data_IF_514534868701
#
_entry.id   IF_514534868701
#
_cell.length_a   1.000
_cell.length_b   1.000
_cell.length_c   1.000
_cell.angle_alpha   90.00
_cell.angle_beta   90.00
_cell.angle_gamma   90.00
#
_symmetry.space_group_name_H-M   'P 1'
#
loop_
_entity.id
_entity.type
_entity.pdbx_description
1 polymer ?
#
# COMPACT_ATOMS: atom_id res chain seq x y z
N UNK A 1 3.84 8.37 -13.15
CA UNK A 1 4.52 8.34 -11.91
C UNK A 1 3.88 7.17 -11.66
N UNK A 2 4.48 5.82 -10.48
CA UNK A 2 3.85 4.75 -10.59
C UNK A 2 3.63 4.79 -9.45
N UNK A 3 2.49 4.04 -8.68
CA UNK A 3 1.84 4.28 -7.24
C UNK A 3 3.00 4.02 -6.04
N UNK A 4 3.91 2.94 -6.28
CA UNK A 4 5.12 2.83 -5.04
C UNK A 4 5.54 3.81 -4.81
N UNK A 5 6.09 4.35 -5.67
CA UNK A 5 6.68 6.11 -5.63
C UNK A 5 5.79 7.33 -4.68
N UNK A 6 4.94 7.08 -5.04
CA UNK A 6 3.63 7.78 -4.75
C UNK A 6 3.53 7.79 -3.04
N UNK A 7 3.23 6.58 -2.87
CA UNK A 7 3.27 6.12 -1.31
C UNK A 7 4.68 6.32 -0.39
N UNK A 8 5.97 6.06 -0.82
CA UNK A 8 7.28 5.70 -0.47
C UNK A 8 7.20 7.81 -0.26
N UNK A 9 7.24 8.79 -1.29
CA UNK A 9 6.74 10.32 -1.07
C UNK A 9 6.17 10.70 -0.24
N UNK A 10 5.09 9.70 0.62
CA UNK A 10 4.13 10.16 1.25
C UNK A 10 4.36 9.32 2.56
N UNK A 11 5.31 9.06 2.87
CA UNK A 11 5.75 7.79 3.85
C UNK A 11 4.79 6.76 4.27
N UNK A 12 4.51 6.36 3.15
CA UNK A 12 3.08 5.39 3.42
C UNK A 12 4.06 4.11 3.86
N UNK A 13 4.98 4.03 3.05
CA UNK A 13 5.53 2.56 2.76
C UNK A 13 7.02 3.37 2.76
N UNK A 14 8.11 2.48 3.20
CA UNK A 14 9.57 2.41 2.62
C UNK A 14 10.34 1.07 2.34
N UNK A 15 11.52 1.49 1.38
CA UNK A 15 12.43 0.88 0.98
C UNK A 15 13.64 0.75 2.09
N UNK A 16 14.31 -0.12 2.31
CA UNK A 16 15.33 -0.12 3.18
C UNK A 16 16.13 -1.41 2.94
N UNK A 17 17.21 -1.36 2.24
CA UNK A 17 18.25 -2.50 2.01
C UNK A 17 17.99 -3.85 3.04
N UNK A 18 18.44 -3.09 3.90
CA UNK A 18 18.89 -3.70 5.46
C UNK A 18 17.23 -4.88 6.12
N UNK A 19 15.89 -4.03 5.67
CA UNK A 19 14.64 -4.76 5.59
C UNK A 19 13.80 -5.29 4.54
N UNK A 20 14.04 -6.73 4.99
CA UNK A 20 13.21 -7.56 3.57
C UNK A 20 14.23 -7.26 2.33
N UNK A 21 14.97 -7.32 2.44
CA UNK A 21 16.23 -7.41 1.35
C UNK A 21 15.53 -6.18 -0.10
N UNK A 22 14.52 -4.73 0.68
CA UNK A 22 14.80 -3.83 -0.06
C UNK A 22 12.95 -4.00 -0.92
N UNK A 23 12.38 -4.82 -0.26
CA UNK A 23 10.79 -4.87 -0.53
C UNK A 23 10.04 -3.79 -0.05
N UNK A 24 9.41 -3.08 -0.35
CA UNK A 24 8.69 -1.99 0.13
C UNK A 24 7.64 -2.51 1.10
N UNK A 25 7.67 -2.17 2.24
CA UNK A 25 6.85 -2.32 3.65
C UNK A 25 6.58 -1.59 3.97
N UNK A 26 5.05 -1.16 4.63
CA UNK A 26 4.30 -0.34 5.31
C UNK A 26 5.35 0.11 6.34
N UNK A 27 5.35 1.67 6.47
CA UNK A 27 6.31 2.73 7.59
C UNK A 27 5.97 1.86 8.66
N UNK A 28 7.08 1.77 9.70
CA UNK A 28 6.93 1.57 10.98
C UNK A 28 6.74 0.02 10.99
N UNK A 29 6.55 -0.81 9.94
CA UNK A 29 6.35 -2.17 9.99
C UNK A 29 6.77 -3.23 9.27
N UNK A 30 7.23 -4.57 9.59
CA UNK A 30 7.77 -5.62 8.37
C UNK A 30 6.83 -6.22 7.59
N UNK A 31 5.49 -5.75 7.67
CA UNK A 31 4.43 -6.14 6.62
C UNK A 31 4.85 -5.46 5.16
N UNK A 32 4.58 -6.08 4.24
CA UNK A 32 4.98 -5.45 2.53
C UNK A 32 4.00 -5.07 1.93
N UNK A 33 3.92 -4.01 1.15
CA UNK A 33 2.92 -3.59 0.44
C UNK A 33 2.05 -4.88 -0.32
N UNK A 34 2.80 -5.66 -1.04
CA UNK A 34 2.41 -6.62 -1.84
C UNK A 34 1.63 -7.85 -1.18
N UNK A 35 1.84 -7.85 0.33
CA UNK A 35 0.58 -8.84 1.10
C UNK A 35 -0.88 -7.99 1.33
N UNK A 36 -0.44 -6.51 1.37
CA UNK A 36 -1.69 -6.27 1.01
C UNK A 36 -2.83 -6.07 -0.23
N UNK A 37 -1.95 -6.15 -0.97
CA UNK A 37 -2.60 -6.39 -2.71
C UNK A 37 -2.75 -8.06 -2.91
N UNK A 38 -2.51 -9.10 -2.51
CA UNK A 38 -2.74 -10.45 -2.03
C UNK A 38 -3.90 -10.66 -1.28
N UNK A 39 -4.13 -9.97 -0.36
CA UNK A 39 -5.36 -10.15 0.71
C UNK A 39 -6.49 -9.41 -0.62
N UNK A 40 -6.41 -8.66 -1.05
CA UNK A 40 -6.92 -7.90 -1.93
C UNK A 40 -7.67 -8.58 -3.38
N UNK A 41 -6.88 -9.61 -3.54
CA UNK A 41 -6.96 -10.57 -4.35
C UNK A 41 -7.79 -11.59 -3.92
N UNK A 42 -7.40 -12.31 -2.78
CA UNK A 42 -8.40 -13.29 -2.02
C UNK A 42 -9.73 -12.79 -2.13
N UNK A 43 -10.56 -14.05 -1.57
CA UNK A 43 -11.55 -14.13 -1.27
C UNK A 43 -12.06 -13.33 -0.22
N UNK A 44 -11.40 -12.92 0.95
CA UNK A 44 -11.53 -12.02 2.59
C UNK A 44 -11.18 -10.59 2.18
N UNK A 45 -10.38 -10.58 1.21
CA UNK A 45 -10.00 -8.99 0.71
C UNK A 45 -9.60 -7.91 1.66
N UNK A 46 -10.39 -6.58 1.75
CA UNK A 46 -9.88 -5.64 2.56
C UNK A 46 -9.90 -6.10 4.18
N UNK A 47 -10.80 -7.17 4.39
CA UNK A 47 -11.83 -6.85 5.94
C UNK A 47 -10.84 -7.85 6.34
N UNK A 48 -10.52 -9.05 5.60
CA UNK A 48 -9.56 -9.50 6.35
C UNK A 48 -8.50 -9.25 6.62
N UNK A 49 -7.55 -8.30 5.74
CA UNK A 49 -6.77 -8.05 6.20
C UNK A 49 -6.65 -6.77 7.24
N UNK A 50 -7.81 -5.81 7.55
CA UNK A 50 -7.49 -5.45 8.45
C UNK A 50 -7.66 -6.24 10.07
N UNK A 51 -8.68 -7.32 9.88
CA UNK A 51 -8.80 -8.07 10.90
C UNK A 51 -7.90 -8.52 11.16
N UNK A 52 -6.45 -9.32 10.11
CA UNK A 52 -5.32 -9.81 10.78
C UNK A 52 -3.92 -8.46 11.16
N UNK A 53 -4.32 -7.18 10.53
CA UNK A 53 -3.66 -5.96 10.78
C UNK A 53 -4.18 -4.82 10.94
N UNK A 54 -4.93 -4.50 12.41
CA UNK A 54 -5.71 -3.61 12.52
C UNK A 54 -5.16 -2.08 12.51
N UNK A 55 -3.76 -2.84 13.05
CA UNK A 55 -3.10 -1.28 13.01
C UNK A 55 -2.21 -0.53 11.89
N UNK A 56 -2.93 -1.57 10.52
CA UNK A 56 -2.43 -0.84 9.32
C UNK A 56 -3.07 -0.28 8.62
N UNK A 57 -4.40 -0.14 9.56
CA UNK A 57 -6.30 0.81 9.39
C UNK A 57 -5.92 1.73 8.07
N UNK A 58 -4.83 3.19 8.96
CA UNK A 58 -5.25 4.25 8.62
C UNK A 58 -4.08 4.18 7.30
N UNK A 59 -2.94 3.00 7.34
CA UNK A 59 -1.65 3.68 5.86
C UNK A 59 -2.53 2.47 4.83
N UNK A 60 -3.61 2.00 4.82
CA UNK A 60 -4.04 0.91 3.47
C UNK A 60 -5.49 1.73 3.13
N UNK A 61 -5.71 2.45 3.87
CA UNK A 61 -6.63 4.01 3.25
C UNK A 61 -6.08 4.69 2.57
N UNK A 62 -4.69 5.10 2.77
CA UNK A 62 -4.00 6.37 2.51
C UNK A 62 -3.26 5.35 1.09
N UNK A 63 -3.46 4.47 1.04
CA UNK A 63 -2.87 3.84 -0.17
C UNK A 63 -4.17 3.98 -1.56
N UNK A 64 -5.23 3.24 -0.68
CA UNK A 64 -6.86 2.79 -1.40
C UNK A 64 -6.96 4.46 -2.01
N UNK A 65 -6.83 5.56 -1.51
CA UNK A 65 -7.28 6.97 -1.71
C UNK A 65 -5.78 7.58 -2.92
N UNK A 66 -4.77 6.68 -2.44
CA UNK A 66 -3.39 7.59 -3.70
C UNK A 66 -3.67 6.68 -4.70
N UNK A 67 -4.02 5.44 -4.98
CA UNK A 67 -4.75 4.88 -6.02
C UNK A 67 -5.73 4.97 -6.93
N UNK A 68 -6.80 5.49 -6.01
CA UNK A 68 -7.80 5.96 -6.62
C UNK A 68 -7.39 7.81 -7.10
N UNK A 69 -6.85 8.27 -6.70
CA UNK A 69 -6.36 9.87 -7.42
C UNK A 69 -5.61 9.44 -8.18
N UNK A 70 -4.40 9.00 -8.39
CA UNK A 70 -3.93 8.57 -9.58
C UNK A 70 -4.51 7.84 -10.92
N UNK A 71 -6.09 7.15 -10.90
CA UNK A 71 -6.49 6.57 -11.98
C UNK A 71 -7.08 7.53 -12.22
N UNK A 72 -8.07 8.67 -10.97
CA UNK A 72 -8.78 9.59 -11.90
C UNK A 72 -7.95 10.63 -12.25
N UNK A 73 -6.35 10.88 -11.76
CA UNK A 73 -5.96 11.55 -12.82
C UNK A 73 -5.37 11.10 -14.01
N UNK A 74 -5.45 10.01 -14.47
CA UNK A 74 -4.83 9.16 -15.91
C UNK A 74 -6.09 9.83 -17.10
N UNK A 75 -7.19 9.17 -16.45
CA UNK A 75 -8.65 9.31 -16.93
C UNK A 75 -8.56 10.79 -17.34
N UNK A 76 -8.27 11.80 -16.80
CA UNK A 76 -8.47 13.18 -16.68
C UNK A 76 -7.43 14.02 -17.87
N UNK A 77 -6.27 13.14 -17.70
CA UNK A 77 -5.68 13.49 -19.06
C UNK A 77 -5.48 12.96 -20.27
N UNK A 78 -6.67 11.83 -20.72
CA UNK A 78 -6.86 11.25 -21.57
C UNK A 78 -7.82 12.04 -22.40
#
# INVERSE_FOLDING_TARGET
MTLNNLLEMKGIIHRDPDIMSGVPVFKGTRVPLQTFFDYLEGDGGLAEFIDDFPYLKSQVMRVLESAAKLLIAQERSA
#
